data_IF_014018770238
#
_entry.id   IF_014018770238
#
_cell.length_a   1.000
_cell.length_b   1.000
_cell.length_c   1.000
_cell.angle_alpha   90.00
_cell.angle_beta   90.00
_cell.angle_gamma   90.00
#
_symmetry.space_group_name_H-M   'P 1'
#
loop_
_entity.id
_entity.type
_entity.pdbx_description
1 polymer ?
#
# COMPACT_ATOMS: atom_id res chain seq x y z
N UNK A 1 29.36 -5.05 -18.82
CA UNK A 1 28.86 -3.30 -19.04
C UNK A 1 28.96 -2.79 -18.28
N UNK A 2 30.36 -2.08 -17.69
CA UNK A 2 30.00 -1.11 -16.55
C UNK A 2 29.78 0.30 -17.10
N UNK A 3 28.42 0.26 -15.97
CA UNK A 3 28.27 2.13 -16.09
C UNK A 3 28.69 2.57 -15.18
N UNK A 4 29.04 3.74 -15.15
CA UNK A 4 29.66 4.68 -14.15
C UNK A 4 29.09 6.36 -14.01
N UNK A 5 29.17 6.68 -13.30
CA UNK A 5 28.93 8.57 -13.08
C UNK A 5 27.32 8.83 -12.65
N UNK A 6 26.62 9.72 -13.15
CA UNK A 6 25.61 10.64 -12.21
C UNK A 6 24.99 10.09 -13.41
N UNK A 7 24.91 9.71 -14.38
CA UNK A 7 24.22 9.30 -15.43
C UNK A 7 23.93 8.06 -15.80
N UNK A 8 24.80 7.21 -14.81
CA UNK A 8 24.02 5.58 -14.50
C UNK A 8 23.60 5.75 -13.37
N UNK A 9 23.41 6.24 -12.48
CA UNK A 9 22.87 6.30 -10.83
C UNK A 9 21.60 6.84 -11.86
N UNK A 10 21.37 7.67 -12.29
CA UNK A 10 20.15 8.04 -12.51
C UNK A 10 19.05 7.28 -13.53
N UNK A 11 20.07 6.92 -14.55
CA UNK A 11 19.52 5.81 -15.13
C UNK A 11 18.74 4.27 -14.24
N UNK A 12 19.74 4.14 -13.33
CA UNK A 12 19.11 2.96 -12.17
C UNK A 12 18.17 3.52 -11.57
N UNK A 13 17.81 4.23 -10.77
CA UNK A 13 16.79 4.79 -10.56
C UNK A 13 16.02 5.28 -11.60
N UNK A 14 15.55 5.31 -12.41
CA UNK A 14 14.07 5.28 -13.22
C UNK A 14 13.64 3.92 -13.39
N UNK A 15 14.74 2.94 -13.60
CA UNK A 15 13.88 1.63 -13.78
C UNK A 15 14.09 0.83 -12.14
N UNK A 16 14.48 1.89 -10.80
CA UNK A 16 13.98 1.38 -9.83
C UNK A 16 14.77 0.03 -9.07
N UNK A 17 16.16 0.36 -9.57
CA UNK A 17 17.05 -0.68 -9.23
C UNK A 17 18.21 -0.19 -8.59
N UNK A 18 18.39 -0.62 -7.30
CA UNK A 18 18.65 -0.15 -5.78
C UNK A 18 20.03 -1.65 -5.81
N UNK A 19 21.20 -1.65 -5.00
CA UNK A 19 21.60 -2.59 -4.13
C UNK A 19 20.88 -3.73 -3.58
N UNK A 20 19.53 -3.11 -2.90
CA UNK A 20 18.70 -4.30 -2.45
C UNK A 20 17.76 -5.00 -3.19
N UNK A 21 17.66 -4.23 -4.58
CA UNK A 21 16.74 -4.91 -5.13
C UNK A 21 17.52 -5.26 -6.79
N UNK A 22 17.89 -6.12 -6.57
CA UNK A 22 18.80 -6.48 -7.76
C UNK A 22 18.18 -7.57 -8.77
N UNK A 23 17.13 -7.86 -8.41
CA UNK A 23 16.43 -9.05 -9.24
C UNK A 23 14.60 -8.41 -9.94
N UNK A 24 14.97 -8.85 -11.44
CA UNK A 24 13.68 -7.81 -12.10
C UNK A 24 13.12 -8.65 -13.15
N UNK A 25 12.05 -8.92 -13.30
CA UNK A 25 11.29 -9.90 -14.32
C UNK A 25 11.47 -8.92 -15.28
N UNK A 26 11.55 -9.29 -16.84
CA UNK A 26 11.49 -9.06 -18.02
C UNK A 26 10.39 -9.17 -18.31
N UNK A 27 9.45 -8.92 -19.09
CA UNK A 27 7.86 -9.20 -19.86
C UNK A 27 8.25 -8.55 -21.06
N UNK A 28 8.71 -7.85 -22.14
CA UNK A 28 8.80 -7.42 -22.72
C UNK A 28 9.12 -8.15 -23.91
N UNK A 29 9.73 -7.78 -25.07
CA UNK A 29 10.17 -8.35 -26.01
C UNK A 29 11.93 -8.31 -26.17
N UNK A 30 11.97 -9.76 -25.47
CA UNK A 30 13.55 -10.37 -25.48
C UNK A 30 14.09 -10.65 -26.11
N UNK A 31 13.57 -10.63 -27.73
CA UNK A 31 14.19 -10.67 -28.62
C UNK A 31 15.33 -9.14 -28.59
N UNK A 32 14.33 -8.23 -28.74
CA UNK A 32 14.79 -6.79 -29.16
C UNK A 32 15.60 -6.88 -28.47
N UNK A 33 15.48 -6.27 -26.68
CA UNK A 33 16.85 -6.68 -25.73
C UNK A 33 18.07 -7.54 -26.13
N UNK A 34 17.74 -8.74 -26.29
CA UNK A 34 19.00 -9.62 -27.03
C UNK A 34 20.13 -8.85 -28.33
N UNK A 35 19.24 -8.46 -29.56
CA UNK A 35 19.68 -8.11 -30.21
C UNK A 35 20.09 -6.90 -30.50
N UNK A 36 19.52 -6.21 -28.95
CA UNK A 36 20.31 -4.51 -28.66
C UNK A 36 22.05 -5.32 -28.13
N UNK A 37 21.76 -5.88 -27.27
CA UNK A 37 23.73 -6.33 -26.81
C UNK A 37 23.93 -6.82 -27.70
N UNK A 38 23.76 -7.80 -28.67
CA UNK A 38 24.40 -8.33 -29.40
C UNK A 38 25.17 -6.66 -30.57
N UNK A 39 24.13 -5.86 -31.26
CA UNK A 39 24.74 -5.05 -31.71
C UNK A 39 25.73 -4.20 -30.69
N UNK A 40 25.41 -3.79 -29.44
CA UNK A 40 26.23 -2.99 -28.80
C UNK A 40 28.15 -3.88 -28.70
N UNK A 41 27.73 -5.47 -28.81
CA UNK A 41 29.00 -6.08 -28.67
C UNK A 41 29.72 -5.79 -29.87
N UNK A 42 29.15 -6.20 -30.90
CA UNK A 42 29.38 -5.79 -32.30
C UNK A 42 29.90 -4.58 -32.63
N UNK A 43 29.34 -3.57 -32.25
CA UNK A 43 30.55 -1.98 -32.15
C UNK A 43 31.05 -1.97 -31.48
N UNK A 44 31.25 -2.34 -30.22
CA UNK A 44 32.77 -2.50 -29.72
C UNK A 44 33.71 -3.14 -30.47
N UNK A 45 33.53 -4.49 -31.10
CA UNK A 45 34.80 -5.40 -31.90
C UNK A 45 34.95 -4.74 -33.29
N UNK A 46 34.13 -4.25 -34.42
CA UNK A 46 34.32 -3.91 -34.86
C UNK A 46 34.64 -2.67 -35.43
N UNK A 47 34.36 -1.38 -34.34
CA UNK A 47 33.99 0.28 -34.44
C UNK A 47 34.81 0.48 -33.08
N UNK A 48 35.68 0.36 -32.62
CA UNK A 48 36.09 1.02 -31.00
C UNK A 48 35.91 2.71 -31.40
N UNK A 49 36.32 3.08 -32.10
CA UNK A 49 35.63 5.10 -31.60
C UNK A 49 34.19 5.08 -32.11
N UNK A 50 33.26 4.38 -32.40
CA UNK A 50 32.10 4.40 -32.61
C UNK A 50 31.09 4.88 -31.26
N UNK A 51 31.92 6.00 -30.33
CA UNK A 51 30.91 6.14 -29.01
C UNK A 51 30.43 6.72 -28.76
N UNK A 52 29.33 7.26 -29.93
CA UNK A 52 28.14 8.26 -30.00
C UNK A 52 27.18 6.95 -30.52
N UNK A 53 27.44 6.41 -31.33
CA UNK A 53 26.97 5.08 -32.03
C UNK A 53 26.07 3.84 -30.69
N UNK A 54 27.40 4.09 -29.95
CA UNK A 54 27.05 2.74 -28.63
C UNK A 54 26.23 3.67 -27.58
N UNK A 55 26.50 4.89 -27.39
CA UNK A 55 25.10 5.86 -26.86
C UNK A 55 24.07 5.97 -26.81
N UNK A 56 23.81 6.14 -28.65
CA UNK A 56 22.46 5.49 -29.33
C UNK A 56 22.18 4.29 -28.70
N UNK A 57 22.42 2.98 -29.20
CA UNK A 57 22.17 1.51 -28.91
C UNK A 57 22.14 1.60 -27.21
N UNK A 58 22.54 2.44 -26.89
CA UNK A 58 22.22 2.22 -24.83
C UNK A 58 21.02 2.62 -24.30
N UNK A 59 20.73 3.82 -25.02
CA UNK A 59 19.67 4.63 -25.17
C UNK A 59 18.47 4.02 -25.26
N UNK A 60 18.87 2.95 -26.46
CA UNK A 60 17.83 2.05 -26.93
C UNK A 60 17.35 1.33 -26.22
N UNK A 61 18.16 0.29 -25.44
CA UNK A 61 17.93 -1.09 -25.03
C UNK A 61 17.78 -0.23 -23.36
N UNK A 62 17.78 0.79 -22.58
CA UNK A 62 17.34 1.72 -21.91
C UNK A 62 16.01 1.60 -21.65
N UNK A 63 15.30 2.67 -22.93
CA UNK A 63 13.81 2.57 -23.26
C UNK A 63 12.71 0.93 -23.10
N UNK A 64 13.63 0.11 -24.03
CA UNK A 64 13.31 -1.03 -23.90
C UNK A 64 13.06 -1.58 -22.44
N UNK A 65 13.99 -1.51 -21.43
CA UNK A 65 14.19 -2.23 -20.34
C UNK A 65 13.34 -1.38 -19.53
N UNK A 66 13.10 -0.06 -19.50
CA UNK A 66 12.21 1.04 -18.97
C UNK A 66 10.80 0.64 -18.94
N UNK A 67 10.38 -0.06 -20.32
CA UNK A 67 9.06 -0.63 -20.87
C UNK A 67 8.54 -2.21 -20.66
N UNK A 68 9.94 -2.80 -20.61
CA UNK A 68 9.53 -4.29 -19.94
C UNK A 68 10.16 -4.49 -18.55
N UNK A 69 10.49 -3.63 -18.02
CA UNK A 69 11.23 -4.27 -16.41
C UNK A 69 9.71 -4.79 -15.72
N UNK A 70 9.78 -5.72 -15.17
CA UNK A 70 8.45 -5.85 -13.89
C UNK A 70 9.50 -6.00 -12.85
N UNK A 71 9.24 -4.94 -11.83
CA UNK A 71 9.72 -5.53 -10.49
C UNK A 71 9.23 -6.59 -10.03
N UNK A 72 9.62 -7.71 -9.38
CA UNK A 72 9.18 -8.90 -8.62
C UNK A 72 8.33 -8.35 -7.67
N UNK A 73 8.85 -7.05 -6.97
CA UNK A 73 8.16 -6.28 -6.05
C UNK A 73 6.81 -6.08 -6.32
N UNK A 74 6.05 -5.91 -7.82
CA UNK A 74 4.91 -5.76 -7.78
C UNK A 74 4.29 -6.73 -8.28
N UNK A 75 4.80 -7.97 -8.44
CA UNK A 75 4.18 -9.37 -8.37
C UNK A 75 3.96 -9.22 -6.85
N UNK A 76 4.63 -9.49 -6.19
CA UNK A 76 4.75 -10.13 -4.83
C UNK A 76 3.60 -8.98 -3.80
N UNK A 77 3.78 -7.48 -4.34
CA UNK A 77 2.99 -6.35 -3.15
C UNK A 77 2.12 -6.83 -3.04
N UNK A 78 0.97 -7.59 -3.89
CA UNK A 78 -0.43 -8.10 -3.65
C UNK A 78 -0.78 -8.90 -3.33
N UNK A 79 0.32 -9.67 -2.89
CA UNK A 79 0.65 -10.71 -2.10
C UNK A 79 0.51 -10.50 -0.40
N UNK A 80 1.69 -9.13 -0.23
CA UNK A 80 2.10 -8.89 0.78
C UNK A 80 1.06 -8.01 1.27
N UNK A 81 0.10 -7.09 0.44
CA UNK A 81 -0.93 -6.37 0.87
C UNK A 81 -1.95 -7.22 1.18
N UNK A 82 -2.30 -8.85 0.77
CA UNK A 82 -3.19 -9.14 1.28
C UNK A 82 -2.82 -10.47 2.65
N UNK A 83 -1.27 -10.38 2.76
CA UNK A 83 -1.05 -10.80 4.23
C UNK A 83 -0.66 -9.62 5.35
N UNK A 84 -0.49 -8.25 4.60
CA UNK A 84 -0.89 -7.56 5.76
C UNK A 84 -2.69 -7.70 6.02
N UNK A 85 -3.35 -7.31 5.31
CA UNK A 85 -4.76 -7.41 5.61
C UNK A 85 -4.91 -8.60 6.89
N UNK A 86 -4.62 -9.86 6.39
CA UNK A 86 -4.96 -11.11 7.17
C UNK A 86 -4.43 -10.97 8.79
N UNK A 87 -2.95 -10.50 8.90
CA UNK A 87 -2.31 -10.02 10.11
C UNK A 87 -3.55 -9.19 10.86
N UNK A 88 -3.59 -8.05 9.82
CA UNK A 88 -4.44 -7.15 11.17
C UNK A 88 -5.77 -7.62 10.99
N UNK A 89 -6.61 -8.47 10.22
CA UNK A 89 -7.91 -9.01 10.90
C UNK A 89 -7.59 -10.05 11.96
N UNK A 90 -6.54 -10.65 11.90
CA UNK A 90 -6.53 -11.75 13.23
C UNK A 90 -5.66 -11.24 14.27
N UNK A 91 -5.07 -9.63 14.46
CA UNK A 91 -4.43 -9.17 15.63
C UNK A 91 -4.67 -7.82 15.88
N UNK A 92 -6.08 -7.34 15.49
CA UNK A 92 -6.28 -5.66 15.47
C UNK A 92 -7.04 -5.70 17.42
N UNK A 93 -7.52 -6.76 17.47
CA UNK A 93 -7.85 -6.47 19.22
C UNK A 93 -7.00 -6.49 19.78
N UNK A 94 -5.31 -6.61 19.64
CA UNK A 94 -4.41 -6.83 20.44
C UNK A 94 -4.00 -5.09 20.19
N UNK A 95 -4.52 -4.00 21.67
CA UNK A 95 -4.04 -2.74 21.67
C UNK A 95 -2.32 -2.55 21.56
N UNK A 96 -1.24 -3.48 21.37
CA UNK A 96 -0.26 -3.45 21.51
C UNK A 96 0.53 -3.60 19.92
N UNK A 97 -0.73 -4.41 19.53
CA UNK A 97 0.07 -4.50 17.70
C UNK A 97 -0.20 -3.40 17.01
N UNK A 98 0.91 -3.30 16.71
CA UNK A 98 1.54 -2.36 15.53
C UNK A 98 2.07 -2.43 14.09
N UNK A 99 2.04 -1.10 13.19
CA UNK A 99 2.94 -1.63 11.86
C UNK A 99 4.23 -2.69 12.22
N UNK A 100 4.87 -2.14 13.11
CA UNK A 100 5.98 -2.67 13.40
C UNK A 100 6.12 -4.38 13.44
N UNK A 101 4.64 -4.77 14.27
CA UNK A 101 4.66 -6.41 13.91
C UNK A 101 4.35 -6.61 12.58
N UNK A 102 3.93 -6.07 11.42
CA UNK A 102 3.93 -6.45 10.45
C UNK A 102 5.22 -5.97 10.05
N UNK A 103 6.39 -5.26 10.60
CA UNK A 103 7.13 -5.79 9.46
C UNK A 103 7.94 -6.56 10.54
N UNK A 104 8.13 -6.77 11.34
CA UNK A 104 8.58 -8.48 12.09
C UNK A 104 8.14 -9.95 11.37
N UNK A 105 6.42 -9.51 11.47
CA UNK A 105 5.72 -10.80 11.15
C UNK A 105 6.28 -10.91 9.26
N UNK A 106 6.18 -10.44 8.82
CA UNK A 106 6.32 -10.71 7.18
C UNK A 106 7.97 -10.12 6.90
N UNK A 107 9.01 -9.73 7.81
CA UNK A 107 10.65 -9.72 7.53
C UNK A 107 10.70 -8.79 6.66
N UNK A 108 9.95 -7.38 6.53
CA UNK A 108 9.78 -6.17 5.04
C UNK A 108 10.17 -5.23 6.31
N UNK A 109 11.09 -3.96 5.23
CA UNK A 109 10.99 -3.03 6.09
C UNK A 109 9.86 -1.98 6.06
N UNK A 110 9.88 -1.30 7.15
CA UNK A 110 8.72 -0.31 7.56
C UNK A 110 8.42 0.93 5.96
N UNK A 111 9.50 1.21 5.50
CA UNK A 111 9.13 1.61 4.09
C UNK A 111 8.74 1.31 2.88
N UNK A 112 9.21 -0.51 2.91
CA UNK A 112 8.08 -1.07 1.63
C UNK A 112 7.08 -1.53 2.25
N UNK A 113 6.57 -1.70 3.25
CA UNK A 113 5.19 -1.92 3.86
C UNK A 113 4.34 -0.65 3.39
N UNK A 114 4.81 0.16 4.10
CA UNK A 114 4.28 2.08 3.48
C UNK A 114 4.06 1.99 2.38
N UNK A 115 5.14 1.84 1.20
CA UNK A 115 5.57 1.62 -0.33
C UNK A 115 4.28 1.04 -1.01
N UNK A 116 4.08 -0.01 -0.80
CA UNK A 116 3.10 -1.07 -0.70
C UNK A 116 1.59 -0.86 -0.88
N UNK A 117 1.39 -1.21 0.55
CA UNK A 117 0.28 -0.48 0.68
C UNK A 117 -0.57 0.47 0.74
N UNK A 118 0.37 1.67 0.72
CA UNK A 118 0.07 2.67 0.16
C UNK A 118 -0.67 3.12 -1.01
N UNK A 119 0.33 2.48 -2.18
CA UNK A 119 0.31 2.49 -3.76
C UNK A 119 -1.64 1.65 -4.15
N UNK A 120 -1.32 0.44 -2.81
CA UNK A 120 -2.95 -0.74 -3.10
C UNK A 120 -4.06 -0.11 -2.57
N UNK A 121 -3.94 0.32 -1.32
CA UNK A 121 -4.97 0.92 -0.48
C UNK A 121 -5.48 2.50 -0.42
N UNK A 122 -4.51 3.08 -0.92
CA UNK A 122 -4.47 4.30 -1.07
C UNK A 122 -4.18 5.18 0.83
N UNK A 123 -3.75 4.31 1.48
CA UNK A 123 -3.75 4.56 2.77
C UNK A 123 -2.79 3.98 3.47
N UNK A 124 -2.20 4.38 4.42
CA UNK A 124 -1.07 4.13 5.48
C UNK A 124 -1.78 2.63 6.12
N UNK A 125 -0.76 1.55 6.40
CA UNK A 125 -0.82 0.48 7.19
C UNK A 125 -1.47 1.00 8.61
N UNK A 126 -1.05 2.24 9.22
CA UNK A 126 -1.84 1.97 10.36
C UNK A 126 -2.96 2.98 10.90
N UNK A 127 -3.09 3.84 9.25
CA UNK A 127 -4.52 4.26 9.31
C UNK A 127 -5.93 3.44 8.78
N UNK A 128 -5.29 1.93 7.72
CA UNK A 128 -5.78 0.72 8.29
C UNK A 128 -5.85 -0.19 8.96
N UNK A 129 -5.04 -0.33 9.94
CA UNK A 129 -5.32 -0.87 11.46
C UNK A 129 -6.57 -0.28 12.04
N UNK A 130 -6.82 1.12 12.15
CA UNK A 130 -7.13 2.07 13.05
C UNK A 130 -8.64 2.10 12.08
N UNK A 131 -8.84 1.94 10.93
CA UNK A 131 -10.33 1.48 9.86
C UNK A 131 -11.06 0.39 10.57
N UNK A 132 -10.00 -1.04 10.48
CA UNK A 132 -10.45 -1.91 10.73
C UNK A 132 -10.98 -2.22 12.31
N UNK A 133 -10.38 -1.35 13.91
CA UNK A 133 -10.65 -1.46 14.57
C UNK A 133 -11.85 -0.22 15.16
N UNK A 134 -12.10 0.51 14.06
CA UNK A 134 -12.89 1.58 14.28
C UNK A 134 -14.61 0.39 13.77
N UNK A 135 -14.45 -0.08 12.43
CA UNK A 135 -15.32 -0.41 12.07
C UNK A 135 -15.87 -1.84 12.54
N UNK A 136 -15.05 -2.73 13.39
CA UNK A 136 -14.99 -3.92 14.33
C UNK A 136 -16.12 -3.27 16.01
N UNK A 137 -15.86 -1.62 16.04
CA UNK A 137 -16.57 -1.07 17.11
C UNK A 137 -17.49 -0.71 16.76
N UNK A 138 -18.09 -0.47 15.11
CA UNK A 138 -19.09 0.20 14.59
C UNK A 138 -19.93 -1.49 14.82
N UNK A 139 -19.80 -2.94 14.94
CA UNK A 139 -20.50 -4.20 14.97
C UNK A 139 -20.53 -4.45 16.19
N UNK A 140 -19.67 -4.03 16.83
CA UNK A 140 -20.26 -3.75 18.20
C UNK A 140 -20.95 -3.66 18.88
N UNK A 141 -21.39 -1.98 18.54
CA UNK A 141 -22.11 -1.06 19.19
C UNK A 141 -23.66 -1.79 18.69
N UNK A 142 -23.20 -2.05 17.58
CA UNK A 142 -24.98 -1.98 16.51
C UNK A 142 -25.51 -3.40 17.09
N UNK A 143 -24.64 -4.52 17.70
CA UNK A 143 -25.08 -5.97 17.92
C UNK A 143 -24.75 -6.11 19.27
N UNK A 144 -24.76 -5.63 20.35
CA UNK A 144 -24.02 -6.15 21.36
C UNK A 144 -25.08 -4.67 22.30
N UNK A 145 -25.00 -4.53 23.76
CA UNK A 145 -25.66 -3.56 24.85
C UNK A 145 -24.61 -3.18 25.57
N UNK A 146 -22.77 -4.03 24.98
CA UNK A 146 -21.30 -3.81 25.78
C UNK A 146 -21.50 -2.38 25.98
N UNK A 147 -20.72 -1.54 27.15
CA UNK A 147 -20.61 -0.12 27.26
C UNK A 147 -19.24 -0.15 26.63
N UNK A 148 -19.79 1.05 25.81
CA UNK A 148 -18.69 1.81 25.11
C UNK A 148 -17.23 2.02 25.28
N UNK A 149 -16.68 2.16 26.98
CA UNK A 149 -15.20 1.68 26.95
C UNK A 149 -15.05 0.40 26.85
N UNK A 150 -15.90 -0.78 26.85
CA UNK A 150 -15.39 -2.22 27.08
C UNK A 150 -15.51 -2.47 25.00
N UNK A 151 -16.20 -2.29 24.65
CA UNK A 151 -16.02 -2.30 23.23
C UNK A 151 -14.65 -1.70 22.60
N UNK A 152 -14.44 -0.60 23.21
CA UNK A 152 -13.04 0.09 22.90
C UNK A 152 -11.68 -0.85 23.16
N UNK A 153 -11.72 -1.38 24.30
CA UNK A 153 -10.96 -2.13 24.73
C UNK A 153 -10.75 -3.39 23.73
N UNK A 154 -12.44 -4.50 23.29
CA UNK A 154 -12.05 -5.39 22.98
C UNK A 154 -11.92 -5.25 21.26
N UNK A 155 -11.80 -3.78 20.59
CA UNK A 155 -11.67 -3.73 19.10
C UNK A 155 -9.92 -3.04 19.21
N UNK A 156 -9.11 -3.51 20.46
CA UNK A 156 -7.94 -3.12 20.32
C UNK A 156 -7.08 -1.35 20.86
N UNK A 157 -8.34 -1.12 21.51
CA UNK A 157 -8.21 0.61 22.27
C UNK A 157 -7.64 0.72 23.04
N UNK A 158 -6.15 1.08 23.69
CA UNK A 158 -6.00 1.03 24.96
C UNK A 158 -6.43 2.42 25.75
N UNK A 159 -6.72 3.23 24.96
CA UNK A 159 -7.20 4.82 25.65
C UNK A 159 -8.84 5.17 25.25
N UNK A 160 -9.60 4.97 26.26
CA UNK A 160 -11.03 5.55 25.83
C UNK A 160 -11.06 7.10 25.00
N UNK A 161 -10.21 7.62 25.63
CA UNK A 161 -10.36 9.18 24.88
C UNK A 161 -9.63 9.26 23.47
N UNK A 162 -8.80 8.29 23.26
CA UNK A 162 -8.04 8.26 21.87
C UNK A 162 -9.28 7.56 20.45
N UNK A 163 -10.00 6.46 21.70
CA UNK A 163 -10.76 5.98 20.49
C UNK A 163 -12.08 6.90 20.90
N UNK A 164 -12.67 7.83 21.96
CA UNK A 164 -13.81 8.32 21.61
C UNK A 164 -13.09 9.29 19.99
N UNK A 165 -12.15 10.32 20.01
CA UNK A 165 -11.64 10.87 18.84
C UNK A 165 -11.70 10.50 17.61
N UNK A 166 -10.74 9.46 17.59
CA UNK A 166 -10.85 8.13 16.03
C UNK A 166 -12.13 7.84 15.81
N UNK A 167 -13.00 7.60 17.04
CA UNK A 167 -13.96 7.02 16.34
C UNK A 167 -15.03 7.78 15.61
N UNK A 168 -15.30 9.15 16.20
CA UNK A 168 -15.61 10.11 15.73
C UNK A 168 -15.36 10.48 14.37
N UNK A 169 -13.44 10.81 14.19
CA UNK A 169 -13.38 11.52 13.22
C UNK A 169 -13.71 10.15 11.60
N UNK A 170 -13.84 8.43 12.16
CA UNK A 170 -14.19 8.16 11.10
C UNK A 170 -15.69 7.44 11.07
N UNK A 171 -16.37 7.86 12.04
CA UNK A 171 -18.21 7.45 12.09
C UNK A 171 -18.95 8.97 11.60
N UNK A 172 -17.97 9.91 11.41
CA UNK A 172 -18.75 11.04 11.75
C UNK A 172 -19.53 11.51 13.26
N UNK A 173 -19.56 10.49 14.17
CA UNK A 173 -20.82 10.64 14.99
C UNK A 173 -19.93 9.94 16.37
N UNK A 174 -20.49 10.37 17.77
CA UNK A 174 -19.77 9.54 18.93
C UNK A 174 -20.53 8.00 18.78
N UNK A 175 -19.85 7.31 19.64
CA UNK A 175 -19.81 6.02 19.86
C UNK A 175 -21.28 5.68 20.54
N UNK A 176 -22.08 6.46 21.09
CA UNK A 176 -22.84 6.98 21.96
C UNK A 176 -24.40 7.20 20.81
N UNK A 177 -23.75 8.27 19.68
CA UNK A 177 -25.19 8.64 18.61
C UNK A 177 -25.25 6.91 17.72
N UNK A 178 -23.89 6.77 17.22
CA UNK A 178 -23.74 5.69 16.53
C UNK A 178 -24.66 4.36 17.04
N UNK A 179 -24.39 3.86 18.26
CA UNK A 179 -25.17 3.16 19.06
C UNK A 179 -26.84 3.43 18.67
N UNK A 180 -27.10 4.44 19.43
CA UNK A 180 -28.49 5.32 19.72
C UNK A 180 -29.22 5.37 17.97
N UNK A 181 -28.45 5.09 16.83
CA UNK A 181 -28.86 5.43 15.69
C UNK A 181 -28.43 3.73 14.69
N UNK A 182 -27.95 3.13 15.78
CA UNK A 182 -27.76 1.82 14.70
C UNK A 182 -28.18 0.31 14.96
N UNK A 183 -28.28 0.58 16.75
CA UNK A 183 -28.42 -0.71 17.29
C UNK A 183 -29.56 -1.81 17.15
N UNK A 184 -29.22 -2.79 16.64
CA UNK A 184 -30.52 -3.82 16.57
C UNK A 184 -31.12 -4.24 17.44
N UNK A 185 -30.49 -4.40 19.00
CA UNK A 185 -30.95 -4.95 20.09
C UNK A 185 -32.03 -3.96 20.85
N UNK A 186 -32.50 -2.81 20.67
CA UNK A 186 -33.56 -1.78 20.45
C UNK A 186 -33.92 -0.58 18.95
N UNK A 187 -34.56 -2.25 18.03
CA UNK A 187 -34.38 -1.07 17.00
C UNK A 187 -36.19 -0.31 17.45
N UNK A 188 -35.21 1.27 16.90
CA UNK A 188 -36.53 1.93 17.19
C UNK A 188 -36.68 2.12 15.31
N UNK A 189 -35.81 1.52 14.35
CA UNK A 189 -36.51 1.88 12.97
C UNK A 189 -35.89 0.58 12.23
N UNK A 190 -36.74 0.11 11.50
CA UNK A 190 -36.29 -1.38 10.25
C UNK A 190 -35.13 -0.64 9.85
N UNK A 191 -33.80 -1.38 9.64
CA UNK A 191 -32.38 -0.96 9.42
C UNK A 191 -32.48 -1.83 8.13
N UNK A 192 -31.85 -1.71 7.03
CA UNK A 192 -31.19 -3.03 6.12
C UNK A 192 -29.52 -1.95 5.70
N UNK A 193 -28.98 -3.26 5.43
CA UNK A 193 -27.26 -3.84 5.95
C UNK A 193 -26.64 -2.77 4.68
N UNK A 194 -27.58 -2.51 3.64
CA UNK A 194 -26.88 -1.41 2.26
C UNK A 194 -26.98 -0.48 3.06
N UNK A 195 -27.51 0.57 3.54
CA UNK A 195 -27.22 1.84 4.25
C UNK A 195 -26.07 1.94 4.30
N UNK A 196 -25.45 1.02 5.53
CA UNK A 196 -24.20 1.45 6.45
C UNK A 196 -23.07 1.41 5.54
N UNK A 197 -23.12 0.10 4.44
CA UNK A 197 -22.14 -0.16 3.13
C UNK A 197 -21.80 1.55 2.74
N UNK A 198 -22.77 2.07 2.16
CA UNK A 198 -22.73 3.30 1.39
C UNK A 198 -22.02 4.33 1.91
N UNK A 199 -22.96 4.41 3.43
CA UNK A 199 -22.34 5.22 4.07
C UNK A 199 -21.32 5.59 4.46
N UNK A 200 -20.48 4.54 4.80
CA UNK A 200 -19.03 4.11 5.12
C UNK A 200 -18.03 4.31 4.06
N UNK A 201 -18.53 3.84 3.09
CA UNK A 201 -18.22 4.05 1.86
C UNK A 201 -18.12 5.55 1.52
N UNK A 202 -19.20 5.87 1.06
CA UNK A 202 -18.99 7.36 1.18
C UNK A 202 -17.98 8.48 1.72
N UNK A 203 -17.72 8.42 3.38
CA UNK A 203 -16.98 8.81 4.10
C UNK A 203 -15.54 8.89 3.50
N UNK A 204 -14.83 7.98 2.22
CA UNK A 204 -13.52 7.58 1.80
C UNK A 204 -13.59 8.56 0.27
N UNK A 205 -14.58 9.44 -0.09
CA UNK A 205 -14.39 10.13 -1.25
C UNK A 205 -13.92 11.24 -1.74
N UNK A 206 -13.57 12.49 -0.18
CA UNK A 206 -13.81 13.78 -0.15
C UNK A 206 -12.14 14.15 0.28
N UNK A 207 -11.40 13.28 0.33
CA UNK A 207 -9.97 13.89 1.18
C UNK A 207 -9.13 13.74 -0.09
N UNK A 208 -9.12 13.85 -1.32
CA UNK A 208 -8.08 13.99 -2.49
C UNK A 208 -8.18 14.82 -3.68
N UNK A 209 -8.74 16.32 -3.11
CA UNK A 209 -8.66 17.07 -4.23
C UNK A 209 -8.18 18.45 -3.44
N UNK A 210 -7.45 18.10 -2.83
CA UNK A 210 -6.48 19.54 -2.06
C UNK A 210 -4.98 20.04 -1.91
N UNK A 211 -4.83 18.53 -2.70
CA UNK A 211 -3.30 18.27 -2.80
C UNK A 211 -2.06 18.69 -3.80
N UNK A 212 -3.21 19.15 -5.00
CA UNK A 212 -2.64 19.68 -6.33
C UNK A 212 -2.38 21.13 -6.74
N UNK A 213 -1.91 22.16 -5.75
CA UNK A 213 -1.91 23.51 -6.16
C UNK A 213 -0.67 23.79 -4.66
N UNK A 214 0.51 23.34 -4.57
CA UNK A 214 1.80 24.31 -4.36
C UNK A 214 3.40 23.44 -4.70
#
# INVERSE_FOLDING_TARGET
IVLAGQAAYDMMSELNLSADNVRVRFKGDRSAVTDLFGSINKSYLERPSADYERLGLFYLLFDKLKTGIFHEDDYNAGHYVNQIEILVGCSYMNSHFTVDDVCKNLNLSLSYINRIFKRDKKISPKKYITRVRVKSACDYLAQTDKPVSEVARLCGFADPKYFARVFRENAGCTASEYREKYSRVNPKEEFTAEKVKSEVDLGVKNDYESDENE
#
